data_IF_197287607931
#
_entry.id   IF_197287607931
#
_cell.length_a   1.000
_cell.length_b   1.000
_cell.length_c   1.000
_cell.angle_alpha   90.00
_cell.angle_beta   90.00
_cell.angle_gamma   90.00
#
_symmetry.space_group_name_H-M   'P 1'
#
loop_
_entity.id
_entity.type
_entity.pdbx_description
1 polymer ?
#
# COMPACT_ATOMS: atom_id res chain seq x y z
N UNK A 1 11.64 -17.01 37.76
CA UNK A 1 10.73 -17.36 36.68
C UNK A 1 10.88 -17.34 35.26
N UNK A 2 11.94 -18.19 34.51
CA UNK A 2 12.37 -17.93 33.11
C UNK A 2 11.16 -18.75 32.00
N UNK A 3 10.22 -17.62 32.05
CA UNK A 3 9.27 -17.88 31.17
C UNK A 3 9.99 -17.15 29.53
N UNK A 4 10.89 -17.78 29.01
CA UNK A 4 10.98 -17.80 27.25
C UNK A 4 9.75 -17.93 26.67
N UNK A 5 8.89 -17.53 25.84
CA UNK A 5 8.35 -17.74 25.20
C UNK A 5 8.99 -17.50 24.37
N UNK A 6 9.34 -19.09 23.50
CA UNK A 6 10.21 -19.29 22.33
C UNK A 6 8.93 -19.17 20.88
N UNK A 7 9.40 -17.94 20.74
CA UNK A 7 8.42 -17.50 19.18
C UNK A 7 8.89 -18.07 17.99
N UNK A 8 7.71 -18.68 17.75
CA UNK A 8 7.65 -19.81 16.60
C UNK A 8 7.59 -19.01 15.00
N UNK A 9 9.25 -18.39 15.01
CA UNK A 9 8.98 -17.44 13.80
C UNK A 9 10.45 -18.40 13.10
N UNK A 10 9.40 -18.74 12.37
CA UNK A 10 10.88 -19.39 10.92
C UNK A 10 12.30 -18.99 10.93
N UNK A 11 13.23 -19.91 10.70
CA UNK A 11 14.87 -19.13 11.32
C UNK A 11 15.28 -18.99 10.03
N UNK A 12 14.60 -18.92 8.69
CA UNK A 12 15.15 -19.12 7.39
C UNK A 12 14.30 -17.99 6.51
N UNK A 13 15.11 -17.77 5.49
CA UNK A 13 14.65 -17.14 4.18
C UNK A 13 13.01 -17.73 4.02
N UNK A 14 12.27 -17.18 3.52
CA UNK A 14 11.03 -17.36 3.46
C UNK A 14 11.40 -17.28 1.63
N UNK A 15 11.54 -18.73 1.28
CA UNK A 15 11.39 -19.23 0.02
C UNK A 15 10.24 -18.98 -0.94
N UNK A 16 8.63 -19.51 -0.70
CA UNK A 16 7.48 -18.70 -1.36
C UNK A 16 7.67 -17.46 -1.28
N UNK A 17 7.67 -16.43 -0.71
CA UNK A 17 7.81 -15.02 -0.88
C UNK A 17 8.90 -14.39 -1.94
N UNK A 18 9.86 -14.92 -1.86
CA UNK A 18 11.14 -14.98 -2.56
C UNK A 18 10.95 -14.85 -4.23
N UNK A 19 10.09 -16.49 -4.11
CA UNK A 19 9.46 -17.47 -5.49
C UNK A 19 8.34 -16.14 -6.17
N UNK A 20 7.76 -15.89 -5.13
CA UNK A 20 5.94 -15.06 -5.43
C UNK A 20 6.62 -13.37 -5.85
N UNK A 21 8.21 -12.55 -5.28
CA UNK A 21 8.90 -11.30 -5.80
C UNK A 21 9.10 -11.74 -7.37
N UNK A 22 10.09 -13.18 -7.25
CA UNK A 22 10.36 -13.50 -8.76
C UNK A 22 9.39 -13.22 -9.86
N UNK A 23 8.49 -14.56 -9.43
CA UNK A 23 7.06 -14.44 -10.44
C UNK A 23 6.38 -13.38 -10.84
N UNK A 24 6.31 -12.29 -9.54
CA UNK A 24 5.49 -11.52 -10.23
C UNK A 24 6.22 -10.29 -11.06
N UNK A 25 7.83 -9.78 -10.90
CA UNK A 25 8.41 -9.38 -11.75
C UNK A 25 8.69 -9.60 -13.33
N UNK A 26 8.74 -11.05 -13.12
CA UNK A 26 8.60 -11.79 -14.48
C UNK A 26 7.33 -11.75 -15.35
N UNK A 27 6.46 -11.84 -14.63
CA UNK A 27 4.65 -11.46 -15.31
C UNK A 27 4.56 -10.05 -15.73
N UNK A 28 5.57 -9.22 -14.75
CA UNK A 28 5.66 -6.93 -15.02
C UNK A 28 6.26 -7.23 -16.44
N UNK A 29 7.29 -7.99 -16.76
CA UNK A 29 8.63 -7.99 -17.93
C UNK A 29 7.74 -8.31 -18.74
N UNK A 30 7.07 -9.73 -18.65
CA UNK A 30 6.48 -10.06 -19.88
C UNK A 30 5.24 -8.98 -20.59
N UNK A 31 4.54 -8.90 -19.28
CA UNK A 31 3.49 -8.01 -19.72
C UNK A 31 4.15 -6.46 -20.58
N UNK A 32 4.59 -6.08 -20.25
CA UNK A 32 5.00 -5.06 -20.69
C UNK A 32 6.28 -5.04 -21.87
N UNK A 33 6.82 -6.29 -22.44
CA UNK A 33 7.41 -6.53 -22.93
C UNK A 33 6.52 -7.39 -23.97
N UNK A 34 7.03 -8.53 -24.36
CA UNK A 34 6.86 -9.78 -25.45
C UNK A 34 5.08 -9.35 -25.60
N UNK A 35 4.57 -9.41 -24.45
CA UNK A 35 3.02 -9.57 -24.41
C UNK A 35 2.52 -8.12 -25.30
N UNK A 36 3.11 -7.05 -24.79
CA UNK A 36 2.85 -6.07 -25.11
C UNK A 36 2.56 -5.61 -26.83
N UNK A 37 3.67 -6.09 -27.20
CA UNK A 37 3.61 -6.44 -28.80
C UNK A 37 3.00 -7.15 -29.52
N UNK A 38 2.32 -8.49 -28.75
CA UNK A 38 1.24 -8.96 -29.57
C UNK A 38 -0.58 -8.18 -29.58
N UNK A 39 -0.43 -7.93 -28.21
CA UNK A 39 -1.58 -7.02 -27.74
C UNK A 39 -1.65 -6.13 -26.91
N UNK A 40 -1.92 -5.02 -27.15
CA UNK A 40 -1.42 -3.72 -25.99
C UNK A 40 -2.11 -4.00 -24.82
N UNK A 41 -3.52 -4.40 -25.27
CA UNK A 41 -4.74 -4.61 -24.18
C UNK A 41 -4.34 -5.59 -23.21
N UNK A 42 -3.91 -6.71 -23.63
CA UNK A 42 -3.66 -7.93 -22.81
C UNK A 42 -2.21 -7.77 -21.96
N UNK A 43 -1.04 -6.64 -22.84
CA UNK A 43 0.11 -6.60 -22.18
C UNK A 43 -0.23 -5.56 -20.46
N UNK A 44 -1.69 -4.82 -20.94
CA UNK A 44 -1.37 -3.37 -19.92
C UNK A 44 -2.31 -4.46 -18.47
N UNK A 45 -3.90 -5.59 -18.62
CA UNK A 45 -3.71 -6.17 -17.94
C UNK A 45 -2.86 -6.98 -17.46
N UNK A 46 -2.51 -7.88 -17.87
CA UNK A 46 -1.37 -8.55 -17.35
C UNK A 46 -0.03 -7.94 -16.46
N UNK A 47 0.50 -6.98 -16.75
CA UNK A 47 0.86 -5.48 -16.00
C UNK A 47 -0.12 -5.13 -14.74
N UNK A 48 -0.77 -4.81 -14.61
CA UNK A 48 -1.64 -4.42 -13.56
C UNK A 48 -2.32 -5.80 -12.53
N UNK A 49 -2.40 -6.41 -13.28
CA UNK A 49 -2.56 -7.35 -12.22
C UNK A 49 -1.04 -7.97 -11.71
N UNK A 50 0.35 -7.88 -12.54
CA UNK A 50 1.54 -8.18 -11.45
C UNK A 50 1.48 -6.88 -10.57
N UNK A 51 0.89 -5.46 -11.11
CA UNK A 51 1.64 -4.49 -10.14
C UNK A 51 0.06 -4.43 -8.83
N UNK A 52 -0.96 -5.29 -8.91
CA UNK A 52 -1.78 -4.61 -7.85
C UNK A 52 -0.85 -6.39 -6.95
N UNK A 53 -0.51 -7.42 -7.34
CA UNK A 53 0.25 -8.56 -6.70
C UNK A 53 1.31 -8.01 -6.09
N UNK A 54 2.04 -7.16 -6.96
CA UNK A 54 3.29 -6.65 -6.27
C UNK A 54 2.74 -5.58 -5.06
N UNK A 55 1.69 -4.55 -4.77
CA UNK A 55 1.03 -3.87 -3.89
C UNK A 55 1.00 -4.95 -2.31
N UNK A 56 0.19 -6.30 -2.74
CA UNK A 56 0.28 -7.17 -1.29
C UNK A 56 1.79 -7.87 -1.00
N UNK A 57 2.68 -7.73 -2.06
CA UNK A 57 4.01 -8.30 -1.47
C UNK A 57 4.66 -7.20 -0.93
N UNK A 58 4.15 -5.92 -1.12
CA UNK A 58 5.28 -4.57 0.00
C UNK A 58 4.50 -4.87 0.78
N UNK A 59 3.09 -5.06 0.88
CA UNK A 59 2.73 -5.00 2.42
C UNK A 59 3.23 -5.93 3.52
N UNK A 60 3.32 -7.65 3.06
CA UNK A 60 4.43 -8.06 3.80
C UNK A 60 5.88 -8.05 3.71
N UNK A 61 6.60 -7.17 3.14
CA UNK A 61 7.66 -6.99 3.07
C UNK A 61 8.04 -5.90 4.23
N UNK A 62 6.78 -5.05 4.44
CA UNK A 62 6.78 -4.23 5.56
C UNK A 62 6.49 -5.21 7.25
N UNK A 63 6.20 -6.20 7.04
CA UNK A 63 5.99 -7.34 8.21
C UNK A 63 7.47 -7.74 8.36
N UNK A 64 8.87 -7.37 7.55
CA UNK A 64 9.97 -8.06 7.62
C UNK A 64 10.08 -9.63 7.06
N UNK A 65 9.20 -10.04 5.81
CA UNK A 65 9.59 -10.68 4.89
C UNK A 65 10.06 -10.63 3.73
N UNK A 66 11.40 -11.18 2.82
CA UNK A 66 11.29 -13.10 3.32
C UNK A 66 12.24 -12.84 4.37
N UNK A 67 13.00 -11.69 4.43
CA UNK A 67 14.52 -12.09 5.55
C UNK A 67 14.36 -11.35 6.74
N UNK A 68 14.89 -11.33 7.60
CA UNK A 68 15.21 -10.61 8.95
C UNK A 68 15.74 -9.09 8.83
N UNK A 69 16.26 -9.06 7.08
CA UNK A 69 17.32 -7.76 7.20
C UNK A 69 16.08 -6.91 6.49
N UNK A 70 15.57 -5.85 6.86
CA UNK A 70 14.66 -4.76 6.70
C UNK A 70 15.43 -3.87 4.88
N UNK A 71 16.85 -3.63 4.97
CA UNK A 71 17.50 -3.63 3.95
C UNK A 71 17.29 -3.89 2.69
N UNK A 72 17.24 -5.45 3.09
CA UNK A 72 17.51 -6.45 1.76
C UNK A 72 15.75 -6.65 1.20
N UNK A 73 14.88 -6.47 2.31
CA UNK A 73 13.58 -6.94 1.97
C UNK A 73 13.22 -5.49 0.88
N UNK A 74 13.38 -4.17 1.41
CA UNK A 74 12.93 -3.64 1.11
C UNK A 74 13.84 -3.03 -0.04
N UNK A 75 15.23 -3.35 -0.64
CA UNK A 75 15.37 -3.57 -1.93
C UNK A 75 15.08 -4.62 -2.96
N UNK A 76 14.38 -5.76 -2.48
CA UNK A 76 13.84 -6.42 -3.32
C UNK A 76 12.07 -5.45 -3.56
N UNK A 77 11.55 -4.76 -3.22
CA UNK A 77 10.15 -3.96 -3.45
C UNK A 77 10.96 -2.50 -3.95
N UNK A 78 11.94 -1.67 -3.69
CA UNK A 78 12.27 -0.63 -3.88
C UNK A 78 12.03 0.11 -5.12
N UNK A 79 11.86 -0.81 -6.52
CA UNK A 79 11.49 -0.49 -7.86
C UNK A 79 10.24 -0.10 -8.09
N UNK A 80 8.88 -0.10 -6.85
CA UNK A 80 7.84 0.60 -7.20
C UNK A 80 6.98 0.33 -7.79
N UNK A 81 6.34 -0.92 -8.61
CA UNK A 81 6.05 -0.97 -9.58
C UNK A 81 4.88 -0.31 -9.47
N UNK A 82 4.06 0.39 -8.62
CA UNK A 82 3.22 1.18 -8.46
C UNK A 82 3.71 2.81 -8.12
N UNK A 83 4.00 3.75 -9.28
CA UNK A 83 4.72 4.65 -9.30
C UNK A 83 4.11 5.79 -7.94
N UNK A 84 2.72 5.78 -7.80
CA UNK A 84 1.68 6.78 -7.32
C UNK A 84 2.17 6.42 -5.83
N UNK A 85 2.10 5.53 -4.85
CA UNK A 85 3.13 5.00 -4.02
C UNK A 85 4.08 4.56 -3.17
N UNK A 86 5.01 5.25 -3.12
CA UNK A 86 6.57 5.10 -2.85
C UNK A 86 6.46 4.38 -1.62
N UNK A 87 7.61 3.16 -1.68
CA UNK A 87 7.39 2.10 -0.58
C UNK A 87 7.72 2.51 0.58
N UNK A 88 9.02 3.32 0.50
CA UNK A 88 9.25 4.04 2.40
C UNK A 88 8.18 4.71 2.90
N UNK A 89 7.66 4.94 2.08
CA UNK A 89 6.21 6.36 2.11
C UNK A 89 5.46 5.58 2.97
N UNK A 90 4.77 4.62 2.43
CA UNK A 90 4.01 3.58 2.26
C UNK A 90 4.12 2.59 3.46
N UNK A 91 5.53 2.53 3.87
CA UNK A 91 6.13 1.63 4.83
C UNK A 91 5.62 2.50 5.98
N UNK A 92 5.86 3.46 6.02
CA UNK A 92 6.17 4.70 7.70
C UNK A 92 4.30 5.26 7.19
N UNK A 93 3.19 5.14 6.65
CA UNK A 93 1.99 5.29 7.05
C UNK A 93 1.40 4.00 7.49
N UNK A 94 1.66 3.08 7.21
CA UNK A 94 1.17 1.49 7.60
C UNK A 94 1.86 1.58 8.20
N UNK A 95 3.01 1.32 9.15
CA UNK A 95 3.16 1.27 10.67
C UNK A 95 2.09 2.47 11.17
N UNK A 96 2.77 3.09 10.99
CA UNK A 96 1.31 4.54 11.83
C UNK A 96 0.26 3.97 12.23
N UNK A 97 -0.60 3.08 11.06
CA UNK A 97 -1.74 2.18 10.83
C UNK A 97 -1.67 1.64 12.02
N UNK A 98 -1.01 0.85 12.29
CA UNK A 98 -0.88 -0.82 13.40
C UNK A 98 -0.55 -0.19 14.42
N UNK A 99 -0.92 1.00 15.10
CA UNK A 99 -1.06 1.01 16.42
C UNK A 99 -2.03 1.16 16.94
N UNK A 100 -1.96 0.14 17.09
CA UNK A 100 -3.85 -0.63 17.85
C UNK A 100 -4.57 0.64 18.82
N UNK A 101 -3.50 1.33 19.55
CA UNK A 101 -4.51 2.14 20.60
C UNK A 101 -5.04 3.37 19.76
N UNK A 102 -4.53 3.27 18.37
CA UNK A 102 -5.06 4.58 17.72
C UNK A 102 -5.63 4.14 16.62
N UNK A 103 -5.89 3.00 16.05
CA UNK A 103 -6.30 2.01 14.71
C UNK A 103 -8.03 3.27 14.46
N UNK A 104 -8.04 3.11 13.48
CA UNK A 104 -9.22 3.77 12.68
C UNK A 104 -9.51 5.35 13.26
N UNK A 105 -8.56 6.45 14.13
CA UNK A 105 -9.00 7.66 14.85
C UNK A 105 -8.83 8.64 13.43
N UNK A 106 -9.74 9.13 13.31
CA UNK A 106 -9.75 9.97 12.35
C UNK A 106 -8.34 11.17 12.06
N UNK A 107 -7.95 11.08 13.07
CA UNK A 107 -6.65 12.20 13.44
C UNK A 107 -5.50 11.59 13.35
N UNK A 108 -5.33 10.30 14.14
CA UNK A 108 -4.08 10.13 14.44
C UNK A 108 -3.63 8.71 13.16
N UNK A 109 -4.88 7.94 12.78
CA UNK A 109 -4.46 6.80 11.76
C UNK A 109 -3.96 7.92 10.52
N UNK A 110 -3.19 7.25 9.95
CA UNK A 110 -3.02 7.79 8.41
C UNK A 110 -3.96 7.35 7.41
N UNK A 111 -4.44 5.83 7.31
CA UNK A 111 -5.46 5.03 6.53
C UNK A 111 -6.76 4.78 6.86
N UNK A 112 -7.19 5.79 7.85
CA UNK A 112 -8.63 5.84 8.58
C UNK A 112 -9.50 6.31 7.03
N UNK A 113 -10.19 5.18 7.57
CA UNK A 113 -11.93 5.19 6.21
C UNK A 113 -12.79 6.04 7.04
N UNK A 114 -12.70 6.51 8.58
CA UNK A 114 -13.59 7.20 9.50
C UNK A 114 -13.12 8.70 9.27
N UNK A 115 -14.03 9.57 9.49
CA UNK A 115 -14.12 11.21 9.54
C UNK A 115 -14.81 11.73 10.73
N UNK A 116 -14.25 12.32 11.45
CA UNK A 116 -15.00 12.85 12.34
C UNK A 116 -16.50 13.72 12.24
N UNK A 117 -17.61 13.53 13.56
CA UNK A 117 -18.84 13.64 12.69
C UNK A 117 -18.99 15.31 12.11
N UNK A 118 -18.69 16.39 12.77
CA UNK A 118 -17.86 17.50 12.79
C UNK A 118 -17.52 18.17 11.65
N UNK A 119 -16.22 16.98 10.81
CA UNK A 119 -16.07 17.26 9.51
C UNK A 119 -16.87 16.86 8.81
N UNK A 120 -17.36 15.91 8.73
CA UNK A 120 -18.46 15.34 7.95
C UNK A 120 -20.11 16.03 7.79
N UNK A 121 -20.27 16.66 8.44
CA UNK A 121 -21.55 17.97 8.77
C UNK A 121 -20.90 19.04 7.91
N UNK A 122 -19.72 19.90 7.41
CA UNK A 122 -19.41 20.57 7.03
C UNK A 122 -19.15 20.06 5.25
N UNK A 123 -18.81 19.01 4.88
CA UNK A 123 -18.70 18.24 3.51
C UNK A 123 -19.42 18.86 2.70
N UNK A 124 -19.01 18.87 1.76
CA UNK A 124 -20.06 19.63 0.66
C UNK A 124 -21.40 18.19 0.57
N UNK A 125 -22.72 18.78 0.19
CA UNK A 125 -23.05 17.42 0.05
C UNK A 125 -23.08 15.89 -1.17
N UNK A 126 -22.62 16.72 -2.55
CA UNK A 126 -21.88 16.18 -3.38
C UNK A 126 -20.99 14.98 -2.80
N UNK A 127 -20.10 15.56 -1.90
CA UNK A 127 -19.10 14.73 -1.42
C UNK A 127 -19.45 13.67 -0.41
N UNK A 128 -20.33 13.94 0.64
CA UNK A 128 -21.01 13.21 1.49
C UNK A 128 -22.05 12.06 0.51
N UNK A 129 -22.05 12.00 -0.18
CA UNK A 129 -22.98 11.06 -1.38
C UNK A 129 -22.05 10.32 -2.07
N UNK A 130 -20.90 11.11 -2.75
CA UNK A 130 -19.39 10.18 -2.89
C UNK A 130 -19.08 8.89 -2.33
N UNK A 131 -18.72 9.65 -0.93
CA UNK A 131 -18.15 8.59 0.53
C UNK A 131 -19.39 7.91 0.87
N UNK A 132 -20.52 7.97 0.60
CA UNK A 132 -21.61 7.03 1.09
C UNK A 132 -21.30 6.21 -0.08
N UNK A 133 -21.40 6.62 -1.16
CA UNK A 133 -21.56 4.91 -2.44
C UNK A 133 -20.18 4.37 -2.12
N UNK A 134 -18.92 4.86 -2.22
CA UNK A 134 -17.63 4.27 -1.46
C UNK A 134 -17.70 3.38 -0.52
N UNK A 135 -18.89 3.43 0.39
CA UNK A 135 -19.03 2.51 1.59
C UNK A 135 -19.99 1.48 0.64
N UNK A 136 -20.44 1.19 -0.17
CA UNK A 136 -20.80 -0.14 -0.67
C UNK A 136 -19.57 -0.86 -0.96
N UNK A 137 -20.10 -2.04 -1.14
CA UNK A 137 -18.93 -2.87 -1.57
C UNK A 137 -18.31 -2.72 -2.89
N UNK A 138 -19.64 -2.28 -4.19
CA UNK A 138 -19.39 -1.60 -5.71
C UNK A 138 -18.20 -0.78 -5.17
N UNK A 139 -18.65 0.27 -5.06
CA UNK A 139 -18.05 1.61 -4.80
C UNK A 139 -16.75 1.52 -3.97
N UNK A 140 -16.54 0.74 -3.09
CA UNK A 140 -14.82 0.52 -2.65
C UNK A 140 -14.05 0.17 -3.44
N UNK A 141 -14.49 -1.10 -4.44
CA UNK A 141 -14.13 -1.63 -5.32
C UNK A 141 -13.49 -0.80 -6.63
N UNK A 142 -14.51 0.30 -6.84
CA UNK A 142 -14.58 0.91 -7.55
C UNK A 142 -13.46 2.49 -7.69
N UNK A 143 -14.22 3.21 -6.66
CA UNK A 143 -14.27 4.53 -6.47
C UNK A 143 -13.20 4.50 -4.82
N UNK A 144 -12.80 3.37 -4.38
CA UNK A 144 -11.63 3.47 -3.29
C UNK A 144 -10.60 3.45 -3.29
N UNK A 145 -9.77 2.89 -4.27
CA UNK A 145 -8.76 3.02 -5.37
C UNK A 145 -7.97 4.80 -5.31
N UNK A 146 -9.37 5.21 -6.28
CA UNK A 146 -8.60 6.42 -6.73
C UNK A 146 -8.85 7.56 -5.39
N UNK A 147 -10.05 7.13 -4.20
CA UNK A 147 -10.12 8.41 -3.53
C UNK A 147 -9.32 8.13 -2.40
N UNK A 148 -8.62 6.96 -2.23
CA UNK A 148 -7.45 6.54 -1.26
C UNK A 148 -6.13 7.14 -1.73
N UNK A 149 -5.94 7.04 -2.69
CA UNK A 149 -4.79 7.58 -3.80
C UNK A 149 -5.33 9.50 -3.88
N UNK A 150 -5.43 9.78 -3.93
CA UNK A 150 -6.16 11.34 -3.86
C UNK A 150 -6.11 11.74 -2.64
N UNK A 151 -6.44 10.87 -1.36
CA UNK A 151 -6.30 11.76 -0.47
C UNK A 151 -4.86 11.11 0.56
N UNK A 152 -4.13 10.72 -0.34
CA UNK A 152 -2.58 10.01 0.23
C UNK A 152 -2.00 11.29 -0.44
N UNK A 153 -2.46 11.12 -2.07
CA UNK A 153 -0.62 12.63 -2.07
C UNK A 153 -1.70 13.84 -1.55
N UNK A 154 -2.81 14.22 -1.30
CA UNK A 154 -2.97 15.37 -0.79
C UNK A 154 -2.70 15.68 0.53
N UNK A 155 -2.34 14.20 1.40
CA UNK A 155 -1.64 14.69 2.69
C UNK A 155 -0.24 15.11 2.34
N UNK A 156 0.35 13.78 1.83
CA UNK A 156 1.45 14.10 1.99
C UNK A 156 2.33 15.64 0.86
N UNK A 157 1.75 16.16 -0.03
CA UNK A 157 1.68 17.33 -0.53
C UNK A 157 1.48 18.50 0.70
N UNK A 158 0.46 18.45 1.52
CA UNK A 158 0.54 19.14 2.98
C UNK A 158 1.46 19.37 3.82
N UNK A 159 2.07 17.87 3.96
CA UNK A 159 2.61 17.25 5.22
C UNK A 159 4.62 18.15 4.49
N UNK A 160 4.83 17.82 2.88
CA UNK A 160 5.77 18.73 2.07
C UNK A 160 5.50 20.30 2.35
N UNK A 161 4.17 20.42 2.10
CA UNK A 161 4.48 22.11 2.03
C UNK A 161 4.23 22.86 3.48
N UNK A 162 4.05 21.90 4.59
CA UNK A 162 4.45 22.15 6.25
C UNK A 162 5.68 22.12 6.45
N UNK A 163 6.66 21.48 5.31
CA UNK A 163 8.19 21.86 6.13
C UNK A 163 8.29 20.49 6.17
N UNK A 164 7.60 19.18 5.97
CA UNK A 164 8.32 17.64 6.29
C UNK A 164 8.93 17.40 5.08
N UNK A 165 10.11 17.16 5.37
CA UNK A 165 11.28 16.75 4.37
C UNK A 165 10.99 15.51 3.96
N UNK A 166 10.80 14.37 4.95
CA UNK A 166 10.71 13.41 5.40
C UNK A 166 10.22 12.87 3.94
N UNK A 167 8.90 13.31 3.70
CA UNK A 167 7.68 13.00 2.81
C UNK A 167 8.38 13.22 1.77
N UNK A 168 9.07 14.08 0.87
CA UNK A 168 9.16 14.76 -0.15
C UNK A 168 11.07 13.87 -0.68
N UNK A 169 11.04 13.05 0.44
CA UNK A 169 12.46 12.22 0.07
C UNK A 169 12.12 10.94 -0.68
#
# INVERSE_FOLDING_TARGET
>A
MNGRGRSLFHHGIEWPTVALIAATYGVWVLGTTVVAEVSILAGVVLTALATVQFSSLQHEVIHRHPTRSEFLNAALVFPALNPLVPYLRFRDTHLAHHVDERLTDPYDDPETAYLDPAVWARLPLWLQRLLLANNTLLGRMVLGPVLGTVWFVVSDVRAILAGDRRVAL
#
